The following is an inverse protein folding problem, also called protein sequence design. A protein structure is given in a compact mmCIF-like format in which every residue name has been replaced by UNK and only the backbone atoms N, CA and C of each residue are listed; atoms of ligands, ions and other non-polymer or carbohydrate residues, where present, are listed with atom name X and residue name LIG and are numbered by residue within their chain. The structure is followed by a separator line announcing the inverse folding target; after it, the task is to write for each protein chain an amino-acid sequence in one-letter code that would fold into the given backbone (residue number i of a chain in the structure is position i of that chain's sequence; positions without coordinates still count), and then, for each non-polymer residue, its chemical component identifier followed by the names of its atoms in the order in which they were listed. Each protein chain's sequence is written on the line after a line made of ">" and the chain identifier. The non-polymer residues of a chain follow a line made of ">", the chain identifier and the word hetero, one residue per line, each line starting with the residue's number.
data_IF_748788607049
#
_entry.id   IF_748788607049
#
_cell.length_a   1.000
_cell.length_b   1.000
_cell.length_c   1.000
_cell.angle_alpha   90.00
_cell.angle_beta   90.00
_cell.angle_gamma   90.00
#
_symmetry.space_group_name_H-M   'P 1'
#
loop_
_entity.id
_entity.type
_entity.pdbx_description
1 polymer ?
#
# COMPACT_ATOMS: atom_id res chain seq x y z
N UNK A 1 10.55 -21.18 -27.70
CA UNK A 1 9.26 -20.33 -26.60
C UNK A 1 10.42 -19.04 -25.96
N UNK A 2 10.15 -17.70 -26.85
CA UNK A 2 10.71 -16.28 -26.17
C UNK A 2 10.57 -16.15 -24.58
N UNK A 3 11.61 -16.17 -24.40
CA UNK A 3 11.72 -15.65 -22.61
C UNK A 3 10.89 -14.15 -22.75
N UNK A 4 9.80 -13.98 -22.11
CA UNK A 4 9.08 -13.11 -21.42
C UNK A 4 10.61 -12.31 -21.10
N UNK A 5 10.44 -11.07 -21.80
CA UNK A 5 11.44 -10.09 -21.06
C UNK A 5 11.57 -9.90 -19.67
N UNK A 6 12.52 -9.50 -18.85
CA UNK A 6 11.98 -8.96 -17.36
C UNK A 6 11.13 -7.86 -17.39
N UNK A 7 10.95 -7.12 -18.00
CA UNK A 7 10.17 -5.88 -18.28
C UNK A 7 8.43 -6.03 -17.83
N UNK A 8 8.01 -7.69 -17.78
CA UNK A 8 6.74 -7.62 -17.52
C UNK A 8 6.17 -8.32 -16.36
N UNK A 9 7.64 -8.36 -15.38
CA UNK A 9 7.22 -9.16 -13.94
C UNK A 9 6.86 -8.08 -12.75
N UNK A 10 6.69 -6.85 -13.01
CA UNK A 10 6.40 -6.26 -11.84
C UNK A 10 7.25 -6.37 -10.51
N UNK A 11 6.99 -6.16 -9.53
CA UNK A 11 8.04 -6.36 -8.48
C UNK A 11 7.97 -7.69 -8.00
N UNK A 12 7.56 -8.83 -8.60
CA UNK A 12 7.33 -10.47 -8.00
C UNK A 12 8.64 -10.88 -7.75
N UNK A 13 9.66 -10.32 -8.16
CA UNK A 13 11.12 -11.00 -7.57
C UNK A 13 11.38 -9.93 -6.47
N UNK A 14 11.09 -8.92 -5.97
CA UNK A 14 11.66 -8.45 -4.98
C UNK A 14 11.27 -9.17 -3.76
N UNK A 15 12.06 -9.20 -2.72
CA UNK A 15 11.90 -10.12 -1.66
C UNK A 15 12.36 -8.96 -0.58
N UNK A 16 13.07 -7.85 -1.03
CA UNK A 16 13.60 -6.44 0.39
C UNK A 16 12.62 -5.47 0.03
N UNK A 17 11.81 -4.84 0.70
CA UNK A 17 11.34 -3.56 0.91
C UNK A 17 11.51 -2.34 1.81
N UNK A 18 12.08 -1.70 1.01
CA UNK A 18 12.90 -0.09 2.04
C UNK A 18 12.25 0.47 1.98
N UNK A 19 11.21 0.77 3.31
CA UNK A 19 9.90 2.46 3.48
C UNK A 19 10.86 3.14 4.15
N UNK A 20 11.26 4.45 3.36
CA UNK A 20 12.14 5.55 4.46
C UNK A 20 11.36 6.07 5.42
N UNK A 21 11.78 6.46 6.33
CA UNK A 21 10.96 6.71 7.43
C UNK A 21 10.09 8.15 7.43
N UNK A 22 10.69 8.96 6.78
CA UNK A 22 9.80 9.87 5.90
C UNK A 22 8.65 9.54 5.22
N UNK A 23 8.22 8.63 4.46
CA UNK A 23 6.92 7.84 3.89
C UNK A 23 6.05 7.35 4.81
N UNK A 24 6.76 6.66 6.04
CA UNK A 24 6.31 5.76 6.82
C UNK A 24 5.31 7.29 7.87
N UNK A 25 6.34 8.23 8.14
CA UNK A 25 5.70 9.14 8.90
C UNK A 25 4.87 10.01 8.27
N UNK A 26 4.82 10.29 7.13
CA UNK A 26 3.85 11.14 6.59
C UNK A 26 2.47 10.14 6.61
N UNK A 27 2.66 8.65 6.04
CA UNK A 27 1.75 7.74 6.28
C UNK A 27 0.40 7.85 7.43
N UNK A 28 1.64 7.40 8.85
CA UNK A 28 0.90 7.50 9.95
C UNK A 28 0.12 8.71 9.95
N UNK A 29 0.87 10.00 10.51
CA UNK A 29 0.16 11.19 10.59
C UNK A 29 -1.17 11.51 10.23
N UNK A 30 -1.17 11.38 8.55
CA UNK A 30 -2.45 11.10 7.80
C UNK A 30 -3.61 10.11 8.27
N UNK A 31 -3.18 8.61 8.56
CA UNK A 31 -4.14 7.69 8.46
C UNK A 31 -4.67 7.98 9.92
N UNK A 32 -4.00 8.79 11.25
CA UNK A 32 -4.18 8.92 12.59
C UNK A 32 -5.08 9.88 12.27
N UNK A 33 -4.89 11.06 11.27
CA UNK A 33 -5.54 12.11 11.55
C UNK A 33 -7.31 12.22 10.99
N UNK A 34 -7.36 11.01 9.89
CA UNK A 34 -8.47 10.42 9.64
C UNK A 34 -9.55 9.96 10.72
N UNK A 35 -8.43 8.98 11.23
CA UNK A 35 -8.92 8.07 12.71
C UNK A 35 -9.46 9.14 13.51
N UNK A 36 -8.84 9.83 13.67
CA UNK A 36 -9.61 10.95 15.09
C UNK A 36 -10.85 11.17 14.63
N UNK A 37 -11.17 11.64 13.31
CA UNK A 37 -12.75 11.45 12.68
C UNK A 37 -13.76 10.48 12.64
N UNK A 38 -13.01 8.79 13.10
CA UNK A 38 -13.75 7.91 13.23
C UNK A 38 -13.45 7.24 11.68
N UNK A 39 -12.65 7.72 11.17
CA UNK A 39 -12.81 7.10 9.23
C UNK A 39 -11.74 6.49 8.90
N UNK A 40 -11.44 5.76 8.28
CA UNK A 40 -10.37 4.89 7.78
C UNK A 40 -10.01 5.75 6.22
N UNK A 41 -8.46 5.30 5.83
CA UNK A 41 -8.05 6.13 5.38
C UNK A 41 -7.06 4.96 4.53
N UNK A 42 -6.64 6.04 2.82
CA UNK A 42 -5.89 5.33 2.10
C UNK A 42 -4.47 6.10 1.88
N UNK A 43 -2.97 5.05 1.75
CA UNK A 43 -1.64 5.99 1.20
C UNK A 43 -1.33 5.49 0.51
N UNK A 44 -0.80 5.98 -0.69
CA UNK A 44 -0.32 5.16 -1.79
C UNK A 44 0.88 5.26 -1.45
N UNK A 45 2.06 4.11 -2.04
CA UNK A 45 3.95 4.27 -2.30
C UNK A 45 4.20 4.04 -3.16
N UNK A 46 5.46 5.08 -3.92
CA UNK A 46 6.14 5.23 -4.79
C UNK A 46 7.31 5.12 -4.54
N UNK A 47 8.36 4.36 -5.43
CA UNK A 47 9.67 4.41 -5.43
C UNK A 47 10.68 3.69 -6.67
N UNK A 48 11.62 3.14 -6.74
CA UNK A 48 11.94 2.63 -7.61
C UNK A 48 12.78 1.31 -6.90
N UNK A 49 13.43 0.57 -7.75
CA UNK A 49 13.80 -1.01 -7.84
C UNK A 49 15.48 0.21 -7.88
N UNK A 50 16.31 -0.82 -6.11
CA UNK A 50 17.68 -0.48 -6.20
C UNK A 50 18.58 -1.94 -6.90
N UNK A 51 17.69 -2.83 -7.02
CA UNK A 51 18.47 -4.12 -6.85
C UNK A 51 17.44 -5.00 -7.82
N UNK A 52 17.68 -5.91 -8.57
CA UNK A 52 17.09 -6.96 -8.98
C UNK A 52 15.99 -7.87 -7.74
N UNK A 53 16.16 -7.31 -6.34
CA UNK A 53 15.90 -7.90 -4.90
C UNK A 53 15.21 -7.04 -3.86
N UNK A 54 15.37 -5.76 -4.28
CA UNK A 54 15.09 -4.85 -3.35
C UNK A 54 14.56 -3.36 -3.80
N UNK A 55 13.61 -3.13 -3.75
CA UNK A 55 12.66 -1.99 -4.06
C UNK A 55 12.70 -0.82 -2.87
N UNK A 56 13.30 0.63 -2.94
CA UNK A 56 12.65 1.42 -2.20
C UNK A 56 11.48 2.26 -2.43
N UNK A 57 10.69 1.83 -1.52
CA UNK A 57 9.59 3.77 -1.26
C UNK A 57 10.44 5.29 -0.79
N UNK A 58 9.92 5.89 -1.63
CA UNK A 58 10.70 7.36 -1.18
C UNK A 58 9.40 8.27 -1.19
N UNK A 59 8.46 7.87 -1.95
CA UNK A 59 7.39 9.16 -1.56
C UNK A 59 6.24 8.52 -1.21
N UNK A 60 5.54 8.92 -0.18
CA UNK A 60 4.06 9.13 0.37
C UNK A 60 3.40 9.46 -0.92
N UNK A 61 1.84 9.23 -1.05
CA UNK A 61 1.16 10.24 -1.61
C UNK A 61 -0.42 9.34 -0.69
N UNK A 62 -1.04 10.64 -1.32
CA UNK A 62 -2.03 10.88 -0.44
C UNK A 62 -2.67 11.07 -1.49
N UNK A 63 -4.07 10.31 -1.88
CA UNK A 63 -4.86 9.94 -3.13
C UNK A 63 -6.23 11.17 -3.01
N UNK A 64 -6.45 12.02 -3.44
CA UNK A 64 -8.10 12.17 -2.94
C UNK A 64 -9.05 11.39 -3.15
N UNK A 65 -9.39 11.40 -2.00
CA UNK A 65 -10.61 10.04 -1.33
C UNK A 65 -11.74 10.60 -0.69
N UNK A 66 -12.45 9.32 -0.28
CA UNK A 66 -14.04 9.82 0.39
C UNK A 66 -14.27 8.76 1.17
N UNK A 67 -14.44 8.69 2.32
CA UNK A 67 -14.61 7.96 3.72
C UNK A 67 -15.73 8.49 3.81
N UNK A 68 -16.98 7.47 4.10
CA UNK A 68 -18.15 7.16 4.44
C UNK A 68 -18.62 6.09 5.64
N UNK A 69 -19.52 6.34 6.59
CA UNK A 69 -19.77 5.31 7.35
C UNK A 69 -20.70 4.62 6.74
N UNK A 70 -21.16 3.17 5.94
CA UNK A 70 -22.39 2.44 5.50
C UNK A 70 -23.26 1.90 6.90
N UNK A 71 -24.24 1.10 6.42
CA UNK A 71 -24.79 -0.22 7.41
C UNK A 71 -24.04 -0.96 7.18
N UNK A 72 -23.16 -1.55 6.47
CA UNK A 72 -22.33 -2.45 6.30
C UNK A 72 -20.72 -1.85 7.00
N UNK A 73 -21.00 -0.81 7.31
CA UNK A 73 -19.20 -0.29 8.08
C UNK A 73 -18.71 0.80 7.32
N UNK A 74 -17.58 1.20 7.25
CA UNK A 74 -16.82 2.19 7.54
C UNK A 74 -16.34 1.58 5.53
N UNK A 75 -16.06 2.63 4.72
CA UNK A 75 -15.99 2.70 3.46
C UNK A 75 -15.03 3.75 2.95
N UNK A 76 -13.47 3.58 2.46
CA UNK A 76 -13.29 4.69 1.78
C UNK A 76 -13.06 4.28 -0.07
N UNK A 77 -13.11 5.71 -0.25
CA UNK A 77 -13.40 5.15 -1.53
C UNK A 77 -12.56 6.43 -2.44
N UNK A 78 -11.84 6.21 -3.41
CA UNK A 78 -10.83 6.87 -4.43
C UNK A 78 -11.71 6.53 -6.36
N UNK A 79 -11.88 7.84 -6.65
CA UNK A 79 -12.26 7.86 -7.83
C UNK A 79 -11.37 8.10 -8.75
N UNK A 80 -11.92 7.23 -9.99
CA UNK A 80 -10.66 6.87 -10.81
C UNK A 80 -10.29 7.75 -11.76
N UNK A 81 -10.49 9.14 -11.64
CA UNK A 81 -10.05 10.54 -12.00
C UNK A 81 -8.75 10.62 -11.17
N UNK A 82 -9.10 10.68 -9.91
CA UNK A 82 -7.89 10.54 -8.61
C UNK A 82 -7.06 9.65 -8.58
N UNK A 83 -7.18 8.82 -8.93
CA UNK A 83 -6.18 7.22 -9.20
C UNK A 83 -5.39 7.67 -10.63
N UNK A 84 -6.17 8.15 -11.43
CA UNK A 84 -4.80 8.31 -12.81
C UNK A 84 -4.41 9.25 -12.84
N UNK A 85 -4.40 10.56 -11.78
CA UNK A 85 -4.35 11.79 -11.69
C UNK A 85 -2.57 11.35 -10.77
N UNK A 86 -2.82 10.29 -9.39
CA UNK A 86 -1.57 9.50 -8.85
C UNK A 86 -0.82 8.76 -10.19
N UNK A 87 -1.37 8.23 -10.70
CA UNK A 87 -0.67 7.07 -11.77
C UNK A 87 0.59 8.06 -12.54
N UNK A 88 -0.05 9.62 -13.59
CA UNK A 88 0.34 10.41 -13.86
C UNK A 88 1.52 10.81 -12.85
N UNK A 89 1.45 11.44 -11.83
CA UNK A 89 2.55 12.13 -11.36
C UNK A 89 3.27 11.20 -10.89
N UNK A 90 2.89 9.99 -10.71
CA UNK A 90 4.25 8.83 -10.53
C UNK A 90 5.07 8.64 -11.60
N UNK A 91 4.17 8.53 -12.55
CA UNK A 91 5.34 8.36 -14.54
C UNK A 91 5.89 9.25 -14.48
N UNK A 92 5.51 10.47 -14.23
CA UNK A 92 6.09 12.36 -14.52
C UNK A 92 7.21 12.05 -13.55
N UNK A 93 7.48 11.38 -12.71
CA UNK A 93 8.79 11.61 -11.34
C UNK A 93 9.74 10.34 -11.94
N UNK A 94 9.55 9.70 -12.57
CA UNK A 94 10.14 8.46 -12.85
C UNK A 94 10.23 7.14 -12.34
N UNK A 95 9.28 7.24 -10.57
CA UNK A 95 8.96 6.27 -10.29
C UNK A 95 7.73 5.21 -10.18
N UNK A 96 8.32 4.21 -9.94
CA UNK A 96 6.55 3.14 -10.08
C UNK A 96 5.97 3.30 -8.50
N UNK A 97 4.60 3.34 -8.63
CA UNK A 97 3.53 2.69 -7.42
C UNK A 97 3.26 1.48 -7.18
N UNK A 98 4.07 1.02 -6.49
CA UNK A 98 4.23 -0.43 -5.87
C UNK A 98 3.88 -0.80 -4.74
N UNK A 99 3.21 0.46 -3.55
CA UNK A 99 2.53 0.03 -2.37
C UNK A 99 0.98 0.65 -2.11
N UNK A 100 0.67 0.12 -0.83
CA UNK A 100 -0.54 0.86 -0.29
C UNK A 100 -0.55 0.71 1.22
N UNK A 101 -0.85 1.66 2.04
CA UNK A 101 -1.25 1.57 3.32
C UNK A 101 -2.75 1.55 3.76
N UNK A 102 -3.31 1.05 4.08
CA UNK A 102 -4.53 1.58 4.71
C UNK A 102 -5.05 1.27 6.61
N UNK A 103 -6.02 2.02 6.85
CA UNK A 103 -6.58 1.49 8.03
C UNK A 103 -7.77 0.74 8.54
N UNK A 104 -8.14 -0.05 9.37
CA UNK A 104 -8.98 -0.88 9.88
C UNK A 104 -9.26 -0.08 11.58
N UNK A 105 -10.81 -0.10 11.81
CA UNK A 105 -11.11 0.36 13.02
C UNK A 105 -10.84 -0.53 14.29
N UNK A 106 -10.63 -1.96 13.54
CA UNK A 106 -10.35 -2.90 14.60
C UNK A 106 -9.06 -3.86 14.49
N UNK A 107 -9.41 -4.77 14.04
CA UNK A 107 -8.19 -5.71 14.11
C UNK A 107 -7.07 -5.59 12.08
N UNK A 108 -6.54 -5.82 12.11
CA UNK A 108 -5.50 -5.79 10.55
C UNK A 108 -6.11 -7.06 9.81
N UNK A 109 -6.57 -6.42 8.64
CA UNK A 109 -6.84 -7.57 7.67
C UNK A 109 -7.38 -7.19 6.21
N UNK A 110 -7.16 -8.05 5.18
CA UNK A 110 -7.57 -7.39 3.88
C UNK A 110 -9.09 -7.87 4.22
N UNK A 111 -9.95 -7.11 3.58
CA UNK A 111 -11.63 -7.14 3.77
C UNK A 111 -11.91 -7.46 2.40
N UNK A 112 -13.10 -7.96 2.31
CA UNK A 112 -13.43 -8.08 0.70
C UNK A 112 -13.63 -7.08 -0.15
N UNK A 113 -13.84 -6.36 -0.04
CA UNK A 113 -13.75 -4.82 -0.84
C UNK A 113 -12.62 -4.27 -0.87
N UNK A 114 -11.42 -4.27 -0.08
CA UNK A 114 -10.01 -3.88 -0.57
C UNK A 114 -9.66 -5.02 -1.70
N UNK A 115 -9.91 -6.24 -1.86
CA UNK A 115 -10.02 -7.60 -2.86
C UNK A 115 -10.36 -6.76 -3.67
N UNK A 116 -11.45 -6.18 -4.02
CA UNK A 116 -12.55 -5.94 -4.95
C UNK A 116 -11.98 -4.88 -5.86
N UNK A 117 -11.49 -3.62 -5.23
CA UNK A 117 -10.89 -2.84 -5.56
C UNK A 117 -9.76 -1.98 -5.51
N UNK A 118 -8.94 -2.90 -6.38
CA UNK A 118 -7.26 -2.74 -5.63
C UNK A 118 -7.06 -1.18 -5.98
N UNK A 119 -6.61 -0.12 -5.35
CA UNK A 119 -5.92 1.11 -5.70
C UNK A 119 -4.36 0.67 -6.34
N UNK A 120 -3.37 -0.56 -6.32
CA UNK A 120 -2.60 -0.91 -6.66
C UNK A 120 -2.30 -2.24 -7.12
N UNK A 121 -2.02 -2.03 -8.43
CA UNK A 121 -2.53 -2.93 -9.41
C UNK A 121 -0.80 -4.13 -9.79
N UNK A 122 -0.16 -3.45 -9.69
CA UNK A 122 1.49 -4.04 -10.22
C UNK A 122 1.70 -5.09 -9.25
N UNK A 123 1.44 -6.24 -10.21
CA UNK A 123 2.10 -7.62 -9.57
C UNK A 123 3.21 -7.63 -8.85
N UNK A 124 3.10 -7.87 -7.45
CA UNK A 124 4.31 -8.30 -6.59
C UNK A 124 4.30 -6.72 -5.55
N UNK A 125 3.35 -6.11 -5.81
CA UNK A 125 3.26 -4.64 -4.85
C UNK A 125 3.18 -5.25 -3.48
N UNK A 126 3.51 -4.25 -2.61
CA UNK A 126 3.69 -4.35 -0.72
C UNK A 126 2.00 -3.64 -0.13
N UNK A 127 1.42 -4.64 0.10
CA UNK A 127 -0.01 -3.91 0.73
C UNK A 127 0.15 -3.80 2.43
N UNK A 128 -0.05 -3.11 3.37
CA UNK A 128 0.13 -2.69 4.77
C UNK A 128 -1.34 -2.51 5.17
N UNK A 129 -1.93 -3.04 6.32
CA UNK A 129 -3.15 -2.74 6.73
C UNK A 129 -3.02 -2.19 8.27
N UNK A 130 -2.82 -1.22 8.80
CA UNK A 130 -2.48 -1.07 10.36
C UNK A 130 -4.26 -0.95 11.25
N UNK A 131 -3.94 -1.44 12.51
CA UNK A 131 -5.17 -1.68 13.15
C UNK A 131 -5.94 -0.53 14.30
N UNK A 132 -6.97 -0.54 14.50
CA UNK A 132 -7.46 1.00 15.42
C UNK A 132 -6.93 2.49 14.77
N UNK A 133 -7.43 2.17 14.07
CA UNK A 133 -6.65 3.65 13.09
C UNK A 133 -5.38 4.22 13.38
N UNK A 134 -4.66 3.44 13.19
CA UNK A 134 -3.26 3.60 13.14
C UNK A 134 -3.19 4.21 14.49
N UNK A 135 -3.21 4.19 15.79
CA UNK A 135 -4.06 4.78 16.67
C UNK A 135 -2.73 4.77 17.61
N UNK A 136 -1.99 3.47 17.82
CA UNK A 136 -0.79 3.12 18.31
C UNK A 136 0.61 3.16 17.26
N UNK A 137 0.54 3.24 16.09
CA UNK A 137 2.01 3.24 15.08
C UNK A 137 2.93 4.35 16.03
N UNK A 138 3.86 3.83 15.47
CA UNK A 138 4.25 2.44 14.54
C UNK A 138 4.70 1.81 15.47
N UNK A 139 4.25 1.60 17.46
CA UNK A 139 4.69 1.20 18.41
C UNK A 139 4.13 -0.05 18.59
N UNK A 140 2.85 -0.46 17.47
CA UNK A 140 2.03 -1.89 17.49
C UNK A 140 2.80 -2.38 16.07
N UNK A 141 3.54 -2.03 15.64
CA UNK A 141 3.95 -2.27 14.17
C UNK A 141 4.23 -4.33 14.11
N UNK A 142 3.92 -5.06 15.15
CA UNK A 142 3.70 -5.96 15.28
C UNK A 142 2.50 -7.12 14.61
N UNK A 143 1.46 -6.01 15.41
CA UNK A 143 0.12 -6.41 15.14
C UNK A 143 -0.30 -6.10 13.84
N UNK A 144 0.46 -5.20 12.63
CA UNK A 144 0.07 -4.93 10.99
C UNK A 144 -0.14 -5.66 10.34
N UNK A 145 -0.85 -6.27 9.51
CA UNK A 145 -1.25 -6.86 8.40
C UNK A 145 -0.29 -6.71 7.08
N UNK A 146 0.20 -7.67 6.55
CA UNK A 146 1.36 -7.33 5.58
C UNK A 146 1.12 -8.34 4.44
N UNK A 147 0.43 -7.93 3.00
CA UNK A 147 0.28 -8.58 2.12
C UNK A 147 0.91 -8.82 0.87
N UNK A 148 1.08 -9.07 -0.14
CA UNK A 148 1.66 -9.10 -1.97
C UNK A 148 0.59 -9.93 -2.48
N UNK A 149 0.45 -8.32 -3.67
CA UNK A 149 -0.09 -9.02 -4.73
C UNK A 149 0.41 -10.32 -5.47
N UNK A 150 -0.36 -11.58 -5.86
CA UNK A 150 0.42 -12.36 -6.26
C UNK A 150 0.58 -12.33 -8.00
N UNK A 151 1.15 -12.95 -8.93
CA UNK A 151 1.26 -13.12 -10.18
C UNK A 151 -0.07 -13.27 -10.79
N UNK A 152 -0.91 -13.74 -9.78
CA UNK A 152 -2.81 -14.13 -10.31
C UNK A 152 -3.71 -12.81 -9.53
N UNK A 153 -3.06 -11.69 -9.21
CA UNK A 153 -3.73 -10.48 -9.24
C UNK A 153 -4.42 -10.64 -7.89
N UNK A 154 -4.06 -11.24 -6.99
CA UNK A 154 -4.60 -12.01 -5.58
C UNK A 154 -4.05 -11.06 -4.66
N UNK A 155 -4.36 -10.43 -3.52
CA UNK A 155 -3.33 -10.29 -2.26
C UNK A 155 -3.59 -11.92 -1.63
N UNK A 156 -1.98 -11.91 -1.08
CA UNK A 156 -1.76 -12.71 -0.18
C UNK A 156 -1.11 -12.29 0.91
N UNK A 157 -1.34 -13.00 2.43
CA UNK A 157 -0.36 -12.70 3.59
C UNK A 157 0.86 -12.60 2.69
N UNK A 158 1.86 -11.81 3.26
CA UNK A 158 2.79 -11.77 2.64
C UNK A 158 3.73 -13.03 3.55
N UNK A 159 5.02 -13.76 2.96
CA UNK A 159 5.62 -14.55 3.03
C UNK A 159 6.53 -14.13 4.07
N UNK A 160 7.41 -15.43 4.94
CA UNK A 160 8.40 -14.64 5.60
C UNK A 160 9.43 -14.24 4.70
N UNK A 161 9.73 -14.79 3.80
CA UNK A 161 10.91 -14.44 2.90
C UNK A 161 10.63 -12.84 2.40
N UNK A 162 9.39 -12.31 2.58
CA UNK A 162 9.78 -10.78 2.02
C UNK A 162 10.13 -10.02 3.66
N UNK A 163 11.06 -9.05 2.92
CA UNK A 163 11.33 -8.15 4.77
C UNK A 163 11.24 -6.76 4.21
N UNK A 164 10.89 -6.67 5.00
CA UNK A 164 10.30 -4.88 4.89
C UNK A 164 11.26 -4.47 5.77
N UNK A 165 11.76 -3.15 5.80
CA UNK A 165 12.92 -2.68 6.13
C UNK A 165 12.58 -1.32 6.27
N UNK A 166 12.20 -0.51 7.53
CA UNK A 166 12.72 1.02 7.77
C UNK A 166 14.24 1.74 7.92
N UNK A 167 14.28 2.87 7.15
CA UNK A 167 15.67 3.55 6.97
C UNK A 167 15.44 5.03 6.81
#
# INVERSE_FOLDING_TARGET
>A
MKELSSKNRGLLNISTFIIQVSVLDETIRFLQGVGLEGYEGFVLWAGNTETAEVFRFTTAIIPEQHAMMTDDGLLVFVEGEALFKVNKAVHEHGEILGGQAHTHPTSAYHSSTDDHYPLVTLLGALSVVMPDFAKNAPADIETWAWYRLTNYGVWEPARKSTKVVFE
#
